data_IF_282049209658
#
_entry.id   IF_282049209658
#
_cell.length_a   1.000
_cell.length_b   1.000
_cell.length_c   1.000
_cell.angle_alpha   90.00
_cell.angle_beta   90.00
_cell.angle_gamma   90.00
#
_symmetry.space_group_name_H-M   'P 1'
#
loop_
_entity.id
_entity.type
_entity.pdbx_description
1 polymer ?
#
# COMPACT_ATOMS: atom_id res chain seq x y z
N UNK A 1 -46.43 -16.66 39.31
CA UNK A 1 -45.07 -16.27 38.86
C UNK A 1 -45.34 -16.67 37.52
N UNK A 2 -44.61 -15.75 36.56
CA UNK A 2 -44.85 -15.93 35.10
C UNK A 2 -43.04 -15.07 34.31
N UNK A 3 -42.54 -16.70 34.03
CA UNK A 3 -41.66 -16.48 33.50
C UNK A 3 -41.61 -16.08 31.91
N UNK A 4 -41.69 -14.25 31.89
CA UNK A 4 -41.93 -13.64 30.47
C UNK A 4 -40.42 -13.06 30.13
N UNK A 5 -39.77 -14.15 29.16
CA UNK A 5 -39.17 -13.22 28.07
C UNK A 5 -38.62 -12.35 28.54
N UNK A 6 -36.94 -13.15 28.29
CA UNK A 6 -36.20 -12.12 28.48
C UNK A 6 -35.59 -12.79 26.99
N UNK A 7 -36.15 -11.89 25.81
CA UNK A 7 -35.92 -12.32 24.51
C UNK A 7 -34.44 -11.48 24.56
N UNK A 8 -33.14 -11.99 24.83
CA UNK A 8 -31.64 -11.13 24.31
C UNK A 8 -32.04 -10.85 22.76
N UNK A 9 -31.85 -9.81 22.61
CA UNK A 9 -31.80 -9.29 20.73
C UNK A 9 -30.12 -10.03 20.38
N UNK A 10 -30.48 -10.94 20.18
CA UNK A 10 -28.98 -11.65 19.53
C UNK A 10 -28.21 -10.45 18.17
N UNK A 11 -27.35 -10.13 18.91
CA UNK A 11 -26.57 -9.02 17.69
C UNK A 11 -26.28 -10.08 16.67
N UNK A 12 -26.81 -9.41 15.35
CA UNK A 12 -26.93 -10.10 14.20
C UNK A 12 -25.45 -10.05 13.64
N UNK A 13 -24.70 -9.66 14.05
CA UNK A 13 -23.27 -9.97 13.88
C UNK A 13 -22.65 -11.58 14.37
N UNK A 14 -23.01 -11.70 14.99
CA UNK A 14 -22.62 -12.96 15.90
C UNK A 14 -23.26 -14.56 15.06
N UNK A 15 -24.19 -14.49 14.37
CA UNK A 15 -25.04 -15.54 13.61
C UNK A 15 -23.75 -15.94 11.91
N UNK A 16 -23.70 -14.92 11.81
CA UNK A 16 -22.98 -14.89 10.01
C UNK A 16 -21.17 -15.10 10.41
N UNK A 17 -20.44 -14.58 11.28
CA UNK A 17 -19.09 -14.54 11.65
C UNK A 17 -18.85 -16.15 12.19
N UNK A 18 -19.48 -16.92 12.58
CA UNK A 18 -19.48 -17.97 13.31
C UNK A 18 -19.33 -19.29 12.38
N UNK A 19 -19.96 -19.18 11.22
CA UNK A 19 -19.81 -20.40 10.11
C UNK A 19 -18.07 -19.89 9.06
N UNK A 20 -17.99 -18.67 8.90
CA UNK A 20 -16.62 -18.52 8.04
C UNK A 20 -15.60 -18.49 8.99
N UNK A 21 -15.07 -18.50 10.14
CA UNK A 21 -14.28 -18.59 10.96
C UNK A 21 -13.99 -19.95 11.35
N UNK A 22 -15.02 -21.08 11.59
CA UNK A 22 -14.71 -21.86 11.86
C UNK A 22 -14.57 -22.91 10.97
N UNK A 23 -14.92 -22.52 9.71
CA UNK A 23 -14.39 -23.48 8.15
C UNK A 23 -12.84 -23.31 8.32
N UNK A 24 -12.04 -22.13 8.67
CA UNK A 24 -10.86 -21.79 8.00
C UNK A 24 -9.28 -22.29 9.29
N UNK A 25 -10.30 -22.65 10.38
CA UNK A 25 -9.74 -23.15 11.32
C UNK A 25 -9.72 -24.84 12.15
N UNK A 26 -10.54 -25.76 11.31
CA UNK A 26 -10.86 -26.52 10.93
C UNK A 26 -9.58 -27.49 9.76
N UNK A 27 -9.93 -26.30 8.93
CA UNK A 27 -7.95 -27.01 7.93
C UNK A 27 -7.02 -26.86 8.34
N UNK A 28 -6.26 -26.00 8.85
CA UNK A 28 -5.06 -26.28 10.04
C UNK A 28 -4.75 -26.99 11.46
N UNK A 29 -5.95 -27.93 11.65
CA UNK A 29 -6.04 -28.36 12.83
C UNK A 29 -5.91 -29.45 12.90
N UNK A 30 -5.56 -30.62 11.34
CA UNK A 30 -6.02 -31.98 11.72
C UNK A 30 -4.59 -32.48 11.19
N UNK A 31 -3.13 -32.38 11.52
CA UNK A 31 -2.31 -32.40 10.61
C UNK A 31 -1.02 -32.57 12.48
N UNK A 32 -1.34 -33.43 13.54
CA UNK A 32 -0.28 -33.84 14.25
C UNK A 32 -0.87 -34.29 15.60
N UNK A 33 -0.60 -35.94 15.58
CA UNK A 33 -1.00 -37.11 16.54
C UNK A 33 -0.79 -38.12 16.16
N UNK A 34 0.34 -38.59 16.09
CA UNK A 34 1.35 -39.81 15.94
C UNK A 34 2.52 -39.90 16.48
N UNK A 35 3.13 -39.92 17.16
CA UNK A 35 4.45 -40.64 17.67
C UNK A 35 4.77 -41.02 18.98
N UNK A 36 4.74 -42.21 19.27
CA UNK A 36 4.72 -42.88 20.49
C UNK A 36 6.52 -42.75 21.08
N UNK A 37 6.72 -42.82 22.32
CA UNK A 37 7.52 -43.59 22.98
C UNK A 37 8.85 -44.44 22.81
N UNK A 38 9.66 -43.20 23.34
CA UNK A 38 11.11 -43.84 23.83
C UNK A 38 12.18 -43.38 24.77
N UNK A 39 11.91 -43.95 25.74
CA UNK A 39 13.54 -44.28 26.71
C UNK A 39 14.55 -43.22 27.24
N UNK A 40 13.75 -42.63 28.40
CA UNK A 40 15.06 -41.70 29.40
C UNK A 40 16.13 -42.61 30.57
N UNK A 41 17.08 -42.81 30.21
CA UNK A 41 17.55 -43.34 32.00
C UNK A 41 18.54 -42.00 32.55
N UNK A 42 19.22 -42.24 33.67
CA UNK A 42 19.35 -41.01 34.32
C UNK A 42 19.97 -40.19 34.33
N UNK A 43 19.93 -38.75 34.86
CA UNK A 43 21.15 -37.97 35.61
C UNK A 43 22.87 -38.67 36.29
N UNK A 44 23.58 -38.24 35.97
CA UNK A 44 24.85 -38.03 36.62
C UNK A 44 25.44 -36.81 36.71
N UNK A 45 25.56 -36.11 38.31
CA UNK A 45 26.43 -35.32 38.22
C UNK A 45 27.79 -35.07 37.80
N UNK A 46 28.34 -34.25 37.68
CA UNK A 46 30.13 -33.55 37.85
C UNK A 46 29.84 -31.95 37.61
N UNK A 47 30.19 -31.64 38.94
CA UNK A 47 30.85 -30.05 38.88
C UNK A 47 31.92 -29.73 38.41
N UNK A 48 32.14 -28.40 37.92
CA UNK A 48 33.74 -28.05 37.60
C UNK A 48 33.53 -26.29 38.12
N UNK A 49 33.70 -25.64 39.15
CA UNK A 49 34.70 -24.44 39.04
C UNK A 49 34.50 -23.35 38.48
N UNK A 50 34.04 -22.55 39.32
CA UNK A 50 34.05 -20.98 39.02
C UNK A 50 35.85 -20.63 38.34
N UNK A 51 36.39 -19.81 37.72
CA UNK A 51 37.24 -19.05 38.01
C UNK A 51 37.25 -17.75 36.66
N UNK A 52 37.00 -16.65 37.17
CA UNK A 52 36.93 -15.51 36.43
C UNK A 52 38.62 -14.92 36.49
N UNK A 53 38.90 -14.60 35.43
CA UNK A 53 40.04 -13.51 34.94
C UNK A 53 39.38 -12.18 33.56
N UNK A 54 39.96 -11.47 33.66
CA UNK A 54 39.57 -10.39 32.53
C UNK A 54 40.63 -10.31 31.52
N UNK A 55 40.16 -9.33 30.44
CA UNK A 55 40.70 -8.66 29.42
C UNK A 55 41.83 -9.37 28.33
N UNK A 56 41.19 -9.09 27.36
CA UNK A 56 41.83 -8.87 25.73
C UNK A 56 41.13 -7.91 25.25
N UNK A 57 41.54 -7.36 24.48
CA UNK A 57 41.30 -6.60 23.44
C UNK A 57 41.78 -7.23 21.48
N UNK A 58 41.17 -7.25 21.10
CA UNK A 58 41.70 -7.78 19.82
C UNK A 58 40.28 -7.03 18.61
N UNK A 59 40.82 -6.29 17.77
CA UNK A 59 40.41 -6.27 16.32
C UNK A 59 40.22 -7.39 15.85
N UNK A 60 38.79 -7.25 14.97
CA UNK A 60 38.94 -8.56 13.77
C UNK A 60 38.22 -7.21 12.55
N UNK A 61 38.27 -6.48 11.69
CA UNK A 61 37.46 -6.75 10.72
C UNK A 61 37.22 -7.31 9.95
N UNK A 62 35.82 -7.25 9.29
CA UNK A 62 35.20 -7.34 7.85
C UNK A 62 33.71 -8.18 8.07
N UNK A 63 33.38 -7.72 7.35
CA UNK A 63 31.56 -8.39 6.36
C UNK A 63 30.64 -8.70 7.30
N UNK A 64 29.30 -7.76 7.30
CA UNK A 64 28.49 -8.05 7.58
C UNK A 64 27.42 -7.59 6.90
N UNK A 65 26.99 -7.60 5.41
CA UNK A 65 25.88 -7.49 4.13
C UNK A 65 25.18 -6.36 5.22
N UNK A 66 24.64 -5.15 4.61
CA UNK A 66 23.91 -4.07 5.04
C UNK A 66 22.36 -4.62 4.58
N UNK A 67 21.46 -4.93 5.50
CA UNK A 67 19.78 -4.89 5.34
C UNK A 67 19.67 -3.77 5.95
N UNK A 68 19.46 -3.01 5.16
CA UNK A 68 18.76 -1.73 5.98
C UNK A 68 17.47 -1.12 5.06
N UNK A 69 16.48 -0.79 5.97
CA UNK A 69 15.26 0.60 5.89
C UNK A 69 14.45 -0.09 4.94
N UNK A 70 13.88 -0.81 4.98
CA UNK A 70 11.90 -0.44 5.18
C UNK A 70 11.09 -0.05 6.32
N UNK A 71 12.05 -0.70 7.29
CA UNK A 71 10.95 -0.48 8.85
C UNK A 71 11.37 0.78 9.05
N UNK A 72 12.45 1.54 9.69
CA UNK A 72 13.01 2.99 8.98
C UNK A 72 11.91 3.78 8.72
N UNK A 73 11.44 3.72 7.51
CA UNK A 73 10.65 4.66 6.67
C UNK A 73 9.34 4.56 7.50
N UNK A 74 8.73 3.62 8.29
CA UNK A 74 7.51 3.28 9.38
C UNK A 74 7.38 3.92 10.08
N UNK A 75 8.99 3.66 10.83
CA UNK A 75 8.94 4.12 12.23
C UNK A 75 9.27 5.80 12.57
N UNK A 76 9.61 6.54 11.48
CA UNK A 76 9.69 7.51 11.29
C UNK A 76 8.40 8.81 11.04
N UNK A 77 7.67 7.67 10.73
CA UNK A 77 6.20 8.53 10.58
C UNK A 77 4.99 8.58 11.34
N UNK A 78 5.57 8.06 13.03
CA UNK A 78 4.58 8.01 14.30
C UNK A 78 4.64 8.71 14.89
N UNK A 79 4.92 10.03 15.02
CA UNK A 79 4.60 10.57 16.24
C UNK A 79 3.84 11.76 16.03
N UNK A 80 2.78 11.98 16.80
CA UNK A 80 1.27 12.73 16.37
C UNK A 80 1.05 14.48 17.08
N UNK A 81 0.44 14.84 16.05
CA UNK A 81 -0.25 16.21 16.71
C UNK A 81 0.67 17.56 16.33
N UNK A 82 1.51 17.70 16.04
CA UNK A 82 2.09 18.76 15.95
C UNK A 82 2.69 19.31 15.09
N UNK A 83 2.45 18.26 13.78
CA UNK A 83 2.63 18.32 12.53
C UNK A 83 1.85 19.16 11.23
N UNK A 84 0.77 19.52 11.75
CA UNK A 84 -0.49 20.42 10.90
C UNK A 84 -0.32 21.66 10.98
N UNK A 85 -0.40 22.27 12.53
CA UNK A 85 0.20 23.65 12.92
C UNK A 85 1.98 23.71 11.95
N UNK A 86 2.64 22.95 12.11
CA UNK A 86 3.80 23.53 11.47
C UNK A 86 4.02 23.84 9.88
N UNK A 87 3.26 22.65 9.09
CA UNK A 87 3.26 22.72 7.94
C UNK A 87 2.09 24.05 7.54
N UNK A 88 1.43 24.79 8.22
CA UNK A 88 0.78 25.94 7.34
C UNK A 88 1.81 27.30 8.33
N UNK A 89 2.62 26.93 9.04
CA UNK A 89 3.69 27.91 9.24
C UNK A 89 4.90 27.68 8.49
N UNK A 90 4.93 26.78 7.90
CA UNK A 90 6.41 26.66 6.62
C UNK A 90 6.06 27.33 5.08
N UNK A 91 4.35 27.51 4.97
CA UNK A 91 3.79 27.48 3.75
C UNK A 91 3.80 29.10 3.34
N UNK A 92 3.82 30.11 4.99
CA UNK A 92 4.05 31.25 4.89
C UNK A 92 5.54 31.79 5.26
N UNK A 93 6.62 30.84 5.36
CA UNK A 93 7.80 31.28 4.61
C UNK A 93 8.64 31.18 3.98
N UNK A 94 8.00 30.91 2.26
CA UNK A 94 8.61 30.66 1.22
C UNK A 94 9.80 30.11 1.04
N UNK A 95 10.12 28.85 1.53
CA UNK A 95 11.03 28.03 1.94
C UNK A 95 10.73 26.33 1.16
N UNK A 96 11.30 26.80 -0.24
CA UNK A 96 11.28 25.56 -1.03
C UNK A 96 12.00 24.19 -0.17
N UNK A 97 11.33 23.32 0.39
CA UNK A 97 12.25 22.05 0.87
C UNK A 97 12.29 20.88 -0.45
N UNK A 98 13.66 21.72 -0.41
CA UNK A 98 14.74 21.16 -1.75
C UNK A 98 15.09 19.23 -0.88
N UNK A 99 14.34 18.53 -1.60
CA UNK A 99 14.18 16.72 -1.50
C UNK A 99 15.89 16.30 -2.05
N UNK A 100 16.16 17.04 -2.90
CA UNK A 100 17.85 16.65 -3.06
C UNK A 100 18.84 16.34 -2.55
N UNK A 101 18.32 17.06 -1.48
CA UNK A 101 19.88 17.27 -0.56
C UNK A 101 20.59 16.07 0.65
N UNK A 102 20.20 14.76 1.00
CA UNK A 102 20.33 13.93 1.48
C UNK A 102 20.96 12.49 0.66
N UNK A 103 21.69 12.56 0.00
CA UNK A 103 23.01 11.36 -0.28
C UNK A 103 22.98 11.84 -1.95
N UNK A 104 23.97 13.11 -2.93
CA UNK A 104 24.74 12.98 -3.81
C UNK A 104 25.58 13.78 -3.32
N UNK A 105 26.83 13.65 -2.81
CA UNK A 105 27.68 14.35 -2.94
C UNK A 105 28.75 13.88 -4.74
N UNK A 106 28.23 15.00 -4.91
CA UNK A 106 29.45 15.51 -6.39
C UNK A 106 30.78 14.47 -6.90
N UNK A 107 30.38 13.91 -8.53
CA UNK A 107 31.76 14.17 -9.10
C UNK A 107 31.36 15.02 -10.17
N UNK A 108 31.44 16.17 -9.95
CA UNK A 108 31.05 16.69 -11.26
C UNK A 108 32.33 16.53 -12.28
N UNK A 109 31.81 16.17 -13.59
CA UNK A 109 32.96 16.45 -14.89
C UNK A 109 31.94 17.27 -15.88
N UNK A 110 32.23 18.21 -16.28
CA UNK A 110 32.12 19.18 -17.07
C UNK A 110 32.27 18.78 -18.07
N UNK A 111 30.97 18.89 -19.09
CA UNK A 111 31.33 18.67 -20.27
C UNK A 111 30.44 19.67 -21.19
N UNK A 112 31.03 20.20 -22.10
CA UNK A 112 30.85 21.72 -22.62
C UNK A 112 29.63 21.49 -23.57
N UNK A 113 28.63 21.98 -23.55
CA UNK A 113 27.40 21.80 -25.23
C UNK A 113 28.11 22.08 -26.50
N UNK A 114 28.23 21.02 -26.57
CA UNK A 114 28.90 20.97 -28.25
C UNK A 114 28.65 19.37 -28.81
N UNK A 115 27.42 19.19 -29.19
CA UNK A 115 27.32 17.54 -30.13
C UNK A 115 25.87 18.57 -31.44
N UNK A 116 25.95 19.27 -31.95
CA UNK A 116 25.56 19.08 -33.48
C UNK A 116 26.23 18.37 -34.13
N UNK A 117 25.87 16.81 -33.92
CA UNK A 117 25.66 15.92 -35.19
C UNK A 117 24.52 14.96 -34.92
N UNK A 118 23.59 15.07 -34.80
CA UNK A 118 22.85 14.04 -35.26
C UNK A 118 23.34 13.75 -36.06
N UNK A 119 23.14 11.93 -35.82
CA UNK A 119 23.45 10.62 -36.76
C UNK A 119 21.94 10.94 -38.09
N UNK A 120 21.99 11.28 -38.82
CA UNK A 120 21.11 11.08 -40.09
C UNK A 120 20.94 9.51 -40.31
N UNK A 121 19.97 8.81 -39.29
CA UNK A 121 19.27 8.00 -39.42
C UNK A 121 18.71 7.85 -40.17
N UNK A 122 18.75 7.17 -41.85
CA UNK A 122 18.26 7.47 -42.90
C UNK A 122 16.69 6.34 -42.65
N UNK A 123 15.66 6.69 -42.52
CA UNK A 123 14.71 6.18 -42.57
C UNK A 123 14.10 5.35 -43.48
N UNK A 124 15.03 4.01 -43.46
CA UNK A 124 14.35 2.82 -44.05
C UNK A 124 13.23 2.44 -42.91
N UNK A 125 12.14 2.79 -42.67
CA UNK A 125 11.49 1.97 -42.09
C UNK A 125 11.17 1.03 -42.53
N UNK A 126 11.60 0.30 -41.93
CA UNK A 126 11.79 -1.38 -42.19
C UNK A 126 10.16 -1.66 -42.33
N UNK A 127 9.79 -2.07 -43.70
CA UNK A 127 8.65 -2.36 -44.28
C UNK A 127 8.30 -3.63 -43.08
N UNK A 128 7.26 -3.10 -42.10
CA UNK A 128 6.09 -3.92 -41.35
C UNK A 128 6.08 -5.47 -41.92
N UNK A 129 6.97 -6.42 -41.27
CA UNK A 129 6.96 -7.30 -40.72
C UNK A 129 6.69 -7.18 -39.85
N UNK A 130 4.99 -7.72 -39.03
CA UNK A 130 4.86 -7.11 -38.22
C UNK A 130 5.28 -8.53 -37.18
N UNK A 131 6.53 -7.90 -36.08
CA UNK A 131 6.96 -8.71 -34.97
C UNK A 131 5.93 -9.34 -34.30
N UNK A 132 6.20 -10.48 -33.88
CA UNK A 132 5.13 -11.24 -33.43
C UNK A 132 4.82 -10.91 -31.51
N UNK A 133 5.11 -10.15 -31.70
CA UNK A 133 5.12 -9.47 -30.26
C UNK A 133 4.22 -9.53 -30.12
N UNK A 134 3.36 -9.86 -29.31
CA UNK A 134 1.83 -9.24 -28.43
C UNK A 134 2.19 -7.72 -28.15
N UNK A 135 0.99 -6.92 -28.15
CA UNK A 135 1.05 -5.38 -27.57
C UNK A 135 1.30 -4.97 -26.14
N UNK A 136 2.38 -4.40 -25.75
CA UNK A 136 2.39 -4.16 -24.32
C UNK A 136 1.18 -3.66 -23.52
N UNK A 137 0.18 -3.33 -24.22
CA UNK A 137 -1.06 -3.06 -23.48
C UNK A 137 -2.27 -4.32 -23.70
N UNK A 138 -1.83 -5.66 -24.06
CA UNK A 138 -2.39 -7.17 -23.85
C UNK A 138 -1.40 -7.97 -23.09
N UNK A 139 -0.03 -7.91 -23.02
CA UNK A 139 1.01 -8.57 -22.07
C UNK A 139 0.30 -7.89 -20.40
N UNK A 140 -0.12 -6.92 -20.40
CA UNK A 140 -0.53 -5.89 -19.44
C UNK A 140 -1.66 -6.59 -18.67
N UNK A 141 -2.68 -6.97 -19.63
CA UNK A 141 -3.90 -7.21 -19.12
C UNK A 141 -3.69 -8.40 -18.19
N UNK A 142 -2.61 -10.11 -18.52
CA UNK A 142 -2.44 -10.97 -18.44
C UNK A 142 -1.07 -11.10 -17.10
N UNK A 143 -1.09 -10.02 -17.22
CA UNK A 143 0.28 -10.04 -16.26
C UNK A 143 0.32 -9.07 -15.20
N UNK A 144 1.00 -9.22 -14.28
CA UNK A 144 1.10 -8.49 -13.13
C UNK A 144 1.97 -7.66 -12.94
N UNK A 145 2.58 -6.51 -12.67
CA UNK A 145 3.27 -5.42 -12.23
C UNK A 145 5.00 -6.08 -12.10
N UNK A 146 5.30 -7.36 -11.85
CA UNK A 146 6.91 -7.37 -11.54
C UNK A 146 6.90 -8.74 -12.83
N UNK A 147 5.59 -9.37 -13.34
CA UNK A 147 6.24 -10.34 -14.52
C UNK A 147 6.42 -9.34 -15.72
N UNK A 148 5.22 -8.40 -15.77
CA UNK A 148 5.51 -7.68 -16.79
C UNK A 148 7.27 -6.44 -16.96
N UNK A 149 7.50 -6.32 -15.52
CA UNK A 149 8.54 -5.61 -15.52
C UNK A 149 9.52 -6.61 -15.74
N UNK A 150 9.70 -8.12 -15.49
CA UNK A 150 10.56 -8.97 -15.57
C UNK A 150 10.63 -9.30 -17.13
N UNK A 151 9.67 -9.37 -17.75
CA UNK A 151 9.54 -9.56 -19.72
C UNK A 151 10.44 -8.37 -20.31
N UNK A 152 10.36 -7.67 -20.07
CA UNK A 152 11.05 -5.88 -20.44
C UNK A 152 12.33 -6.17 -20.69
N UNK A 153 13.03 -5.65 -21.31
CA UNK A 153 14.50 -5.21 -21.86
C UNK A 153 14.77 -3.99 -21.05
N UNK A 154 15.76 -4.48 -20.39
CA UNK A 154 15.95 -3.30 -19.45
C UNK A 154 16.69 -1.71 -19.84
N UNK A 155 17.42 -1.76 -21.18
CA UNK A 155 17.45 -0.48 -21.80
C UNK A 155 16.00 0.27 -21.48
N UNK A 156 14.97 -0.52 -22.27
CA UNK A 156 13.57 0.06 -22.37
C UNK A 156 12.96 0.45 -20.80
N UNK A 157 13.45 -0.36 -20.11
CA UNK A 157 13.48 -0.18 -18.40
C UNK A 157 14.09 1.34 -18.40
N UNK A 158 15.30 1.65 -18.51
CA UNK A 158 15.79 2.72 -17.83
C UNK A 158 15.36 3.69 -18.68
N UNK A 159 15.34 3.66 -20.34
CA UNK A 159 15.20 4.94 -21.39
C UNK A 159 12.88 5.31 -20.67
N UNK A 160 12.62 4.51 -19.81
CA UNK A 160 11.33 4.81 -19.28
C UNK A 160 11.59 5.91 -18.41
N UNK A 161 12.72 6.40 -17.53
CA UNK A 161 12.57 7.13 -16.72
C UNK A 161 13.38 9.07 -17.42
N UNK A 162 13.58 8.55 -18.69
CA UNK A 162 13.96 9.84 -19.47
C UNK A 162 13.05 10.38 -19.99
N UNK A 163 13.07 11.99 -20.29
CA UNK A 163 12.13 12.88 -20.88
C UNK A 163 11.25 13.60 -19.86
N UNK A 164 10.27 13.81 -20.63
CA UNK A 164 8.75 14.56 -19.76
C UNK A 164 8.41 14.05 -18.76
N UNK A 165 8.51 14.85 -17.28
CA UNK A 165 7.73 14.46 -16.11
C UNK A 165 6.44 15.27 -16.04
N UNK A 166 5.92 14.89 -14.89
CA UNK A 166 4.47 15.24 -14.85
C UNK A 166 4.38 15.75 -13.06
N UNK A 167 3.54 16.68 -12.67
CA UNK A 167 3.06 16.27 -10.99
C UNK A 167 1.79 15.43 -11.45
N UNK A 168 1.37 14.80 -10.18
CA UNK A 168 0.37 14.19 -10.02
C UNK A 168 -0.77 14.61 -8.85
N UNK A 169 -1.70 15.65 -9.19
CA UNK A 169 -2.09 16.47 -8.46
C UNK A 169 -3.71 16.08 -8.42
N UNK A 170 -4.45 16.13 -7.09
CA UNK A 170 -5.85 16.18 -6.46
C UNK A 170 -6.64 16.84 -7.47
N UNK A 171 -7.69 16.65 -8.02
CA UNK A 171 -8.47 17.58 -8.97
C UNK A 171 -9.08 18.69 -8.14
N UNK A 172 -9.79 18.29 -7.32
CA UNK A 172 -10.59 19.41 -6.51
C UNK A 172 -9.46 20.04 -5.52
N UNK A 173 -8.81 19.91 -4.67
CA UNK A 173 -8.05 20.52 -3.23
C UNK A 173 -6.53 20.86 -4.18
N UNK A 174 -6.40 20.42 -5.50
CA UNK A 174 -5.26 20.97 -6.22
C UNK A 174 -3.74 20.61 -5.50
N UNK A 175 -4.16 19.79 -4.15
CA UNK A 175 -3.14 19.12 -3.81
C UNK A 175 -2.23 18.36 -4.20
N UNK A 176 -0.72 18.50 -4.45
CA UNK A 176 0.07 18.07 -4.96
C UNK A 176 0.26 16.66 -4.19
N UNK A 177 0.36 15.46 -5.17
CA UNK A 177 0.48 14.52 -4.41
C UNK A 177 2.11 14.07 -4.41
N UNK A 178 2.61 13.74 -6.03
CA UNK A 178 3.61 13.79 -6.47
C UNK A 178 4.18 14.53 -7.59
N UNK A 179 5.42 14.81 -7.49
CA UNK A 179 6.27 16.25 -8.44
C UNK A 179 7.30 15.33 -9.07
N UNK A 180 7.06 15.60 -10.44
CA UNK A 180 7.88 15.35 -11.40
C UNK A 180 8.12 13.85 -11.43
N UNK A 181 6.81 13.34 -11.91
CA UNK A 181 6.95 12.13 -12.55
C UNK A 181 7.18 11.29 -13.56
N UNK A 182 8.25 10.28 -14.12
CA UNK A 182 8.65 10.24 -15.32
C UNK A 182 6.88 9.93 -16.35
N UNK A 183 6.38 10.55 -16.99
CA UNK A 183 5.18 10.29 -17.99
C UNK A 183 5.41 8.71 -18.48
N UNK A 184 6.91 8.99 -19.13
CA UNK A 184 7.10 7.44 -20.17
C UNK A 184 6.96 6.09 -18.68
N UNK A 185 7.43 6.32 -17.85
CA UNK A 185 7.12 5.29 -16.68
C UNK A 185 5.69 4.83 -16.59
N UNK A 186 5.33 5.94 -16.07
CA UNK A 186 3.77 5.66 -15.79
C UNK A 186 2.97 4.96 -16.75
N UNK A 187 3.31 5.55 -18.29
CA UNK A 187 2.66 4.97 -19.22
C UNK A 187 2.67 3.52 -19.70
N UNK A 188 4.22 3.20 -19.40
CA UNK A 188 4.83 1.70 -19.47
C UNK A 188 3.84 0.60 -18.74
N UNK A 189 4.05 0.95 -17.35
CA UNK A 189 3.33 0.37 -16.69
C UNK A 189 1.77 0.19 -16.11
N UNK A 190 0.85 1.26 -16.34
CA UNK A 190 -0.34 1.56 -15.99
C UNK A 190 -0.74 1.34 -17.53
N UNK A 191 -0.29 1.45 -18.40
CA UNK A 191 -1.23 1.51 -20.21
C UNK A 191 -1.35 2.86 -20.39
N UNK A 192 -1.09 3.06 -21.70
CA UNK A 192 -1.84 4.69 -22.25
C UNK A 192 -3.15 4.85 -21.74
N UNK A 193 -4.56 3.86 -21.98
CA UNK A 193 -5.40 3.98 -21.73
C UNK A 193 -5.79 5.04 -20.12
N UNK A 194 -5.04 4.27 -19.35
CA UNK A 194 -5.40 4.61 -17.71
C UNK A 194 -4.85 6.29 -17.98
N UNK A 195 -3.16 6.26 -18.44
CA UNK A 195 -2.95 7.84 -17.74
C UNK A 195 -3.35 9.36 -18.60
N UNK A 196 -3.42 8.43 -20.16
CA UNK A 196 -4.78 9.18 -20.87
C UNK A 196 -6.15 9.81 -20.18
N UNK A 197 -6.77 9.01 -19.65
CA UNK A 197 -7.96 9.52 -18.88
C UNK A 197 -7.53 10.52 -17.75
N UNK A 198 -6.65 11.05 -17.58
CA UNK A 198 -6.29 11.50 -16.27
C UNK A 198 -5.21 12.80 -16.38
N UNK A 199 -4.86 12.50 -18.13
CA UNK A 199 -3.94 13.79 -18.26
C UNK A 199 -4.66 14.98 -18.53
N UNK A 200 -3.89 15.87 -18.00
CA UNK A 200 -4.45 17.21 -18.41
C UNK A 200 -3.45 18.20 -19.06
N UNK A 201 -3.71 19.05 -20.52
CA UNK A 201 -2.43 19.65 -20.93
C UNK A 201 -3.01 21.15 -19.79
N UNK A 202 -1.85 22.12 -19.49
CA UNK A 202 -2.04 23.17 -18.68
C UNK A 202 -2.44 24.45 -20.07
N UNK A 203 -1.38 24.41 -20.47
CA UNK A 203 -1.03 25.33 -21.36
C UNK A 203 -1.60 24.71 -23.49
N UNK A 204 -2.52 25.79 -23.83
CA UNK A 204 -2.99 25.43 -24.85
C UNK A 204 -1.87 25.41 -26.39
N UNK A 205 -0.75 26.71 -25.77
CA UNK A 205 0.11 27.18 -26.55
C UNK A 205 1.58 26.12 -26.74
N UNK A 206 1.80 25.81 -25.08
CA UNK A 206 2.20 25.18 -25.06
C UNK A 206 1.77 23.40 -24.94
N UNK A 207 1.72 22.44 -25.32
CA UNK A 207 1.65 21.38 -24.84
C UNK A 207 2.37 20.28 -24.34
N UNK A 208 3.85 20.66 -23.75
CA UNK A 208 4.94 20.77 -22.96
C UNK A 208 4.48 20.73 -21.83
N UNK A 209 3.30 21.63 -21.02
CA UNK A 209 2.99 21.41 -19.85
C UNK A 209 1.76 20.41 -19.39
N UNK A 210 1.80 19.43 -18.87
CA UNK A 210 0.83 18.06 -18.27
C UNK A 210 0.88 18.38 -16.88
N UNK A 211 -0.16 17.48 -16.59
CA UNK A 211 -0.40 17.18 -15.25
C UNK A 211 -1.12 16.00 -14.68
N UNK A 212 -1.50 15.12 -13.71
CA UNK A 212 -2.00 14.19 -13.74
C UNK A 212 -3.06 14.74 -12.49
N UNK A 213 -4.79 14.37 -12.89
CA UNK A 213 -5.46 15.07 -12.08
C UNK A 213 -6.36 13.43 -11.58
N UNK A 214 -6.25 13.16 -10.01
CA UNK A 214 -6.70 12.61 -9.57
C UNK A 214 -7.94 12.84 -8.77
N UNK A 215 -8.99 12.41 -9.24
CA UNK A 215 -10.51 12.85 -8.67
C UNK A 215 -10.35 12.38 -7.10
N UNK A 216 -10.76 13.46 -6.73
CA UNK A 216 -10.95 13.18 -4.93
C UNK A 216 -11.50 11.92 -5.25
N UNK A 217 -11.16 11.27 -3.21
CA UNK A 217 -11.07 10.18 -3.36
C UNK A 217 -11.34 8.81 -3.87
N UNK A 218 -10.33 8.85 -5.24
CA UNK A 218 -10.52 7.74 -6.13
C UNK A 218 -9.05 6.88 -5.35
N UNK A 219 -8.08 7.71 -4.60
CA UNK A 219 -6.15 7.32 -4.50
C UNK A 219 -6.05 8.56 -3.11
N UNK A 220 -4.45 8.02 -2.83
CA UNK A 220 -4.04 9.25 -2.01
C UNK A 220 -2.69 9.39 -2.22
N UNK A 221 -1.90 9.90 -1.74
CA UNK A 221 -0.59 10.54 -1.86
C UNK A 221 -0.28 8.82 -1.16
N UNK A 222 -0.07 8.28 -0.51
CA UNK A 222 0.49 7.48 0.28
C UNK A 222 0.54 5.99 -0.73
N UNK A 223 -0.60 5.74 -1.36
CA UNK A 223 -0.61 4.38 -2.37
C UNK A 223 0.16 5.13 -3.43
N UNK A 224 -0.02 6.22 -3.61
CA UNK A 224 1.10 6.91 -5.67
C UNK A 224 2.44 6.41 -5.08
N UNK A 225 2.78 6.65 -3.41
CA UNK A 225 4.25 6.90 -3.55
C UNK A 225 5.07 5.91 -3.57
N UNK A 226 3.80 4.56 -2.58
CA UNK A 226 4.09 3.16 -2.77
C UNK A 226 4.44 2.69 -4.09
N UNK A 227 3.38 2.81 -5.09
CA UNK A 227 3.57 2.82 -6.43
C UNK A 227 4.23 3.04 -7.42
N UNK A 228 4.71 3.81 -7.45
CA UNK A 228 5.87 4.98 -7.88
C UNK A 228 7.05 4.67 -7.71
N UNK A 229 7.26 4.63 -6.51
CA UNK A 229 8.59 4.33 -6.00
C UNK A 229 9.17 2.98 -6.60
N UNK A 230 7.88 1.79 -6.33
CA UNK A 230 8.39 0.65 -6.92
C UNK A 230 8.39 0.29 -8.64
N UNK A 231 7.98 1.60 -9.54
CA UNK A 231 8.09 1.19 -10.53
C UNK A 231 9.40 1.97 -11.16
N UNK A 232 10.14 3.26 -10.38
CA UNK A 232 11.26 4.00 -10.33
C UNK A 232 12.50 2.68 -10.22
N UNK A 233 11.97 2.05 -9.39
CA UNK A 233 13.36 0.76 -9.17
C UNK A 233 13.28 -0.47 -10.11
N UNK A 234 11.72 -0.31 -10.54
CA UNK A 234 11.65 -1.79 -11.77
C UNK A 234 12.43 -1.08 -12.84
N UNK A 235 12.48 0.68 -12.64
CA UNK A 235 13.04 1.38 -14.20
C UNK A 235 14.85 1.22 -14.21
N UNK A 236 15.23 1.37 -12.90
CA UNK A 236 16.63 1.34 -12.41
C UNK A 236 17.64 0.38 -13.03
N UNK A 237 18.67 0.85 -13.64
CA UNK A 237 19.88 -0.58 -13.98
C UNK A 237 19.84 -1.01 -12.92
N UNK A 238 20.37 -0.48 -11.44
CA UNK A 238 21.02 -1.30 -10.53
C UNK A 238 20.11 -1.69 -9.88
N UNK A 239 18.95 -1.68 -9.54
CA UNK A 239 17.96 -2.09 -9.13
C UNK A 239 17.01 -3.57 -9.68
N UNK A 240 17.02 -3.54 -11.04
CA UNK A 240 16.24 -3.88 -11.49
C UNK A 240 16.27 -5.25 -12.08
N UNK A 241 17.06 -6.08 -11.84
CA UNK A 241 17.85 -7.09 -11.80
C UNK A 241 17.73 -7.66 -10.63
N UNK A 242 17.79 -7.34 -9.35
CA UNK A 242 17.09 -7.82 -8.27
C UNK A 242 15.55 -7.39 -7.77
N UNK A 243 15.10 -6.58 -8.83
CA UNK A 243 13.38 -6.35 -8.63
C UNK A 243 12.96 -7.62 -8.03
N UNK A 244 11.75 -7.36 -6.87
CA UNK A 244 10.73 -8.39 -5.81
C UNK A 244 9.60 -7.92 -6.40
N UNK A 245 8.31 -8.75 -6.02
CA UNK A 245 6.92 -8.23 -6.30
C UNK A 245 6.75 -7.33 -5.50
N UNK A 246 6.05 -5.76 -5.78
CA UNK A 246 5.73 -5.43 -4.17
C UNK A 246 5.13 -5.71 -2.98
N UNK A 247 5.42 -5.35 -2.20
CA UNK A 247 4.92 -5.84 -0.52
C UNK A 247 4.04 -5.57 -0.57
N UNK A 248 3.21 -6.10 0.17
CA UNK A 248 1.81 -5.25 0.69
C UNK A 248 2.18 -4.88 2.34
N UNK A 249 1.66 -3.42 2.61
CA UNK A 249 1.98 -2.90 3.75
C UNK A 249 2.05 -3.41 5.14
N UNK A 250 2.21 -3.75 5.75
CA UNK A 250 1.85 -3.95 7.13
C UNK A 250 0.83 -3.13 7.78
N UNK A 251 1.00 -1.77 7.37
CA UNK A 251 -0.32 -0.88 7.61
C UNK A 251 -0.91 -1.01 7.29
N UNK A 252 -2.88 -0.78 7.71
CA UNK A 252 -3.68 -1.13 7.17
C UNK A 252 -3.89 -0.02 5.98
N UNK A 253 -3.98 1.15 6.64
CA UNK A 253 -4.10 2.10 5.77
C UNK A 253 -3.80 2.33 4.61
N UNK A 254 -2.04 1.97 4.93
CA UNK A 254 -1.13 2.20 3.58
C UNK A 254 -1.55 0.64 2.71
N UNK A 255 -2.08 0.05 3.26
CA UNK A 255 -2.47 -1.13 2.14
C UNK A 255 -3.28 -1.29 1.46
N UNK A 256 -4.44 -0.56 2.01
CA UNK A 256 -6.11 -0.20 1.58
C UNK A 256 -5.92 1.35 0.28
N UNK A 257 -4.42 2.39 0.62
CA UNK A 257 -4.26 3.13 0.08
C UNK A 257 -3.88 2.59 -1.54
N UNK A 258 -2.67 1.39 -1.12
CA UNK A 258 -2.10 0.95 -2.19
C UNK A 258 -2.72 0.13 -2.99
N UNK A 259 -3.99 -0.52 -2.59
CA UNK A 259 -5.06 -1.12 -3.39
C UNK A 259 -5.68 -0.34 -3.93
N UNK A 260 -6.40 0.80 -3.53
CA UNK A 260 -7.50 1.64 -4.36
C UNK A 260 -6.37 2.39 -5.86
N UNK A 261 -5.30 2.87 -5.34
CA UNK A 261 -4.33 3.31 -6.35
C UNK A 261 -4.10 2.42 -7.12
N UNK A 262 -3.50 1.17 -7.07
CA UNK A 262 -3.58 -0.13 -8.25
C UNK A 262 -5.05 -0.18 -9.49
N UNK A 263 -5.81 -0.51 -7.98
CA UNK A 263 -7.38 -0.17 -8.74
C UNK A 263 -7.95 1.18 -9.77
N UNK A 264 -7.31 2.41 -9.54
CA UNK A 264 -8.00 3.42 -10.08
C UNK A 264 -6.97 3.37 -11.51
N UNK A 265 -5.16 3.00 -11.53
CA UNK A 265 -4.89 2.69 -12.78
C UNK A 265 -4.92 1.49 -13.64
N UNK A 266 -6.25 0.99 -12.99
CA UNK A 266 -6.80 -0.31 -13.61
C UNK A 266 -5.62 -1.63 -13.75
N UNK A 267 -4.70 -1.52 -12.61
CA UNK A 267 -4.15 -2.91 -12.17
C UNK A 267 -4.41 -4.01 -11.87
N UNK A 268 -5.54 -4.08 -11.93
CA UNK A 268 -6.84 -4.88 -11.17
C UNK A 268 -5.80 -6.51 -10.93
N UNK A 269 -5.06 -7.14 -11.36
CA UNK A 269 -4.36 -8.56 -10.94
C UNK A 269 -3.58 -8.42 -9.59
N UNK A 270 -2.76 -7.17 -9.48
CA UNK A 270 -1.90 -6.59 -8.16
C UNK A 270 -2.77 -5.71 -7.18
N UNK A 271 -3.95 -5.05 -7.62
CA UNK A 271 -5.04 -4.69 -6.60
C UNK A 271 -5.97 -5.54 -5.90
N UNK A 272 -6.17 -6.99 -6.84
CA UNK A 272 -6.81 -8.21 -6.18
C UNK A 272 -6.01 -8.46 -4.85
N UNK A 273 -4.46 -8.79 -5.40
CA UNK A 273 -3.64 -9.98 -4.63
C UNK A 273 -3.41 -8.81 -3.14
N UNK A 274 -3.43 -7.45 -3.27
CA UNK A 274 -3.27 -6.58 -2.12
C UNK A 274 -5.18 -6.57 -1.21
N UNK A 275 -5.72 -6.71 -2.21
CA UNK A 275 -7.32 -6.71 -1.07
C UNK A 275 -7.21 -8.32 -1.25
N UNK A 276 -6.64 -9.44 -1.42
CA UNK A 276 -6.78 -11.16 -0.70
C UNK A 276 -5.91 -10.60 0.73
N UNK A 277 -4.88 -10.11 0.53
CA UNK A 277 -3.58 -10.07 1.54
C UNK A 277 -4.47 -8.97 2.82
N UNK A 278 -4.75 -7.60 2.44
CA UNK A 278 -6.02 -7.32 3.88
C UNK A 278 -6.81 -7.86 4.02
N UNK A 279 -7.76 -8.47 3.72
CA UNK A 279 -8.69 -9.61 4.03
C UNK A 279 -8.55 -10.56 5.02
N UNK A 280 -7.25 -11.46 4.37
CA UNK A 280 -6.47 -12.55 5.14
C UNK A 280 -5.76 -11.88 6.36
N UNK A 281 -5.26 -10.83 6.44
CA UNK A 281 -4.02 -11.01 7.35
C UNK A 281 -4.49 -9.68 8.02
N UNK A 282 -4.64 -8.46 7.28
CA UNK A 282 -4.68 -6.92 8.62
C UNK A 282 -6.16 -6.72 8.92
N UNK A 283 -7.39 -7.78 8.27
CA UNK A 283 -8.60 -7.53 9.10
C UNK A 283 -8.58 -8.53 10.04
N UNK A 284 -7.53 -9.76 10.23
CA UNK A 284 -7.74 -10.70 10.93
C UNK A 284 -7.22 -10.47 12.66
N UNK A 285 -6.52 -9.08 12.78
CA UNK A 285 -5.91 -9.09 13.80
C UNK A 285 -6.88 -7.51 14.58
N UNK A 286 -6.83 -7.35 15.54
CA UNK A 286 -7.20 -6.22 16.39
C UNK A 286 -7.09 -4.46 15.67
N UNK A 287 -8.00 -4.17 15.28
CA UNK A 287 -7.75 -2.59 14.69
C UNK A 287 -7.29 -1.63 15.77
N UNK A 288 -6.56 -1.43 15.93
CA UNK A 288 -6.27 -0.13 16.63
C UNK A 288 -6.99 1.38 16.36
N UNK A 289 -7.44 1.98 17.62
CA UNK A 289 -7.96 3.36 17.67
C UNK A 289 -7.24 4.54 16.41
N UNK A 290 -5.79 4.45 16.08
CA UNK A 290 -5.11 5.32 15.20
C UNK A 290 -4.96 5.09 13.64
N UNK A 291 -5.40 3.55 13.62
CA UNK A 291 -5.75 3.21 12.41
C UNK A 291 -7.39 3.67 11.81
N UNK A 292 -7.86 2.76 12.66
CA UNK A 292 -9.86 3.66 12.58
C UNK A 292 -10.09 5.13 12.36
N UNK A 293 -9.05 5.95 13.18
CA UNK A 293 -8.71 7.34 12.75
C UNK A 293 -8.49 7.81 11.19
N UNK A 294 -7.23 7.02 11.38
CA UNK A 294 -6.93 7.00 9.69
C UNK A 294 -7.61 6.89 8.65
N UNK A 295 -8.42 5.95 8.82
CA UNK A 295 -9.14 4.91 7.73
C UNK A 295 -10.58 6.10 7.51
N UNK A 296 -11.12 6.27 8.62
CA UNK A 296 -12.04 6.91 9.06
C UNK A 296 -12.12 8.36 8.39
N UNK A 297 -10.95 8.90 8.67
CA UNK A 297 -10.70 10.40 8.10
C UNK A 297 -10.50 10.61 6.81
N UNK A 298 -9.67 9.45 6.36
CA UNK A 298 -8.60 9.96 4.95
C UNK A 298 -9.53 9.15 3.26
N UNK A 299 -10.52 7.70 4.08
CA UNK A 299 -10.92 7.03 3.62
C UNK A 299 -12.40 6.91 2.86
N UNK A 300 -13.01 7.39 2.01
CA UNK A 300 -14.12 7.63 1.64
C UNK A 300 -14.97 7.03 2.62
N UNK A 301 -16.23 7.26 2.79
CA UNK A 301 -17.23 6.64 4.21
C UNK A 301 -18.11 5.74 3.24
N UNK A 302 -17.74 5.65 2.06
CA UNK A 302 -18.74 4.69 1.07
C UNK A 302 -18.17 3.30 0.50
N UNK A 303 -16.76 3.46 0.85
CA UNK A 303 -15.35 2.93 0.17
C UNK A 303 -15.70 0.77 0.63
N UNK A 304 -15.22 -0.12 0.24
CA UNK A 304 -15.55 -1.36 0.86
C UNK A 304 -15.17 -1.47 1.89
N UNK A 305 -13.34 -0.63 1.99
CA UNK A 305 -12.69 -1.00 3.76
C UNK A 305 -13.04 -0.49 4.26
N UNK A 306 -13.88 0.96 4.05
CA UNK A 306 -14.37 1.75 5.55
C UNK A 306 -14.94 0.54 6.11
N UNK A 307 -16.32 0.26 4.95
CA UNK A 307 -17.60 -1.21 5.28
C UNK A 307 -17.06 -2.24 6.10
N UNK A 308 -15.40 -2.71 5.36
CA UNK A 308 -15.30 -3.40 6.27
C UNK A 308 -14.48 -3.74 7.73
N UNK A 309 -13.75 -2.09 7.92
CA UNK A 309 -13.37 -1.65 9.17
C UNK A 309 -14.41 -1.42 10.28
N UNK A 310 -15.93 -1.31 9.93
CA UNK A 310 -16.80 -0.93 10.69
C UNK A 310 -17.28 -1.75 11.16
N UNK A 311 -17.66 -3.25 10.44
CA UNK A 311 -17.97 -4.49 10.26
C UNK A 311 -16.87 -5.25 11.41
N UNK A 312 -15.83 -5.05 11.45
CA UNK A 312 -14.57 -5.54 12.55
C UNK A 312 -14.85 -5.13 13.30
N UNK A 313 -15.14 -3.46 13.71
CA UNK A 313 -14.88 -2.74 15.25
C UNK A 313 -16.37 -2.97 15.38
N UNK A 314 -17.46 -3.31 14.95
CA UNK A 314 -18.33 -3.27 15.30
C UNK A 314 -18.80 -5.17 16.32
N UNK A 315 -17.82 -6.03 15.54
CA UNK A 315 -17.53 -7.20 15.49
C UNK A 315 -16.67 -7.38 17.04
N UNK A 316 -15.64 -6.91 17.45
CA UNK A 316 -14.75 -6.63 18.39
C UNK A 316 -14.78 -6.14 19.62
N UNK A 317 -16.37 -4.88 19.61
CA UNK A 317 -16.88 -4.30 20.55
C UNK A 317 -17.65 -4.94 20.73
N UNK A 318 -18.58 -5.83 20.02
CA UNK A 318 -19.41 -6.94 20.70
C UNK A 318 -18.52 -7.81 21.48
N UNK A 319 -17.69 -8.72 20.94
CA UNK A 319 -17.03 -9.72 21.83
C UNK A 319 -16.26 -8.90 22.94
N UNK A 320 -15.83 -7.94 23.36
CA UNK A 320 -15.25 -6.92 24.28
C UNK A 320 -16.72 -6.89 25.07
N UNK A 321 -17.52 -6.78 25.15
CA UNK A 321 -18.66 -6.85 26.20
C UNK A 321 -18.90 -8.31 26.67
N UNK A 322 -18.88 -9.06 25.78
CA UNK A 322 -19.05 -10.53 26.13
C UNK A 322 -17.66 -10.96 27.19
N UNK A 323 -16.55 -10.55 27.32
CA UNK A 323 -15.91 -11.46 28.30
C UNK A 323 -14.69 -11.25 28.03
N UNK A 324 -13.92 -11.10 26.47
CA UNK A 324 -12.98 -10.61 25.84
C UNK A 324 -12.48 -8.89 25.36
N UNK A 325 -11.87 -8.98 26.57
CA UNK A 325 -11.20 -7.16 26.80
C UNK A 325 -10.17 -7.02 25.24
N UNK A 326 -9.23 -8.21 24.99
CA UNK A 326 -8.08 -7.76 24.72
C UNK A 326 -8.20 -8.05 22.83
N UNK A 327 -9.65 -7.81 22.72
CA UNK A 327 -10.26 -7.74 20.92
C UNK A 327 -9.87 -6.10 20.35
N UNK A 328 -10.18 -5.29 21.73
CA UNK A 328 -10.21 -4.04 21.43
C UNK A 328 -9.52 -3.15 22.22
N UNK A 329 -7.87 -3.13 21.57
CA UNK A 329 -6.69 -2.59 21.97
C UNK A 329 -7.42 -0.97 22.08
N UNK A 330 -6.48 -0.55 23.76
CA UNK A 330 -7.08 0.92 23.90
C UNK A 330 -8.35 1.25 24.04
N UNK A 331 -9.41 0.17 24.25
CA UNK A 331 -10.74 0.89 24.77
C UNK A 331 -11.30 2.05 24.51
N UNK A 332 -10.66 2.36 26.48
CA UNK A 332 -11.07 3.82 26.38
C UNK A 332 -10.88 4.83 25.27
N UNK A 333 -10.17 5.01 24.48
CA UNK A 333 -9.83 5.92 23.31
C UNK A 333 -10.21 5.49 22.24
N UNK A 334 -10.57 4.53 21.61
CA UNK A 334 -11.64 3.57 20.29
C UNK A 334 -12.94 3.78 21.14
N UNK A 335 -13.52 4.20 22.29
CA UNK A 335 -14.86 4.63 22.58
C UNK A 335 -14.79 6.15 22.60
N UNK A 336 -14.19 6.75 23.05
CA UNK A 336 -14.23 8.31 23.15
C UNK A 336 -14.02 8.85 21.46
N UNK A 337 -13.24 8.20 20.45
CA UNK A 337 -13.46 8.56 19.26
C UNK A 337 -14.79 7.94 18.91
N UNK A 338 -15.54 7.14 19.29
CA UNK A 338 -16.60 6.84 18.74
C UNK A 338 -17.74 7.73 18.59
N UNK A 339 -17.62 8.29 20.25
CA UNK A 339 -18.38 9.11 20.79
C UNK A 339 -18.42 10.46 19.79
N UNK A 340 -17.54 10.95 19.80
CA UNK A 340 -16.79 11.95 19.23
C UNK A 340 -17.07 12.13 17.51
N UNK A 341 -17.87 10.87 17.12
CA UNK A 341 -17.63 10.57 15.40
C UNK A 341 -19.35 9.66 15.72
N UNK A 342 -20.45 10.33 15.63
CA UNK A 342 -21.71 9.86 16.10
C UNK A 342 -22.66 9.01 14.48
N UNK A 343 -21.65 9.38 13.66
CA UNK A 343 -22.12 8.82 12.11
C UNK A 343 -21.20 7.09 11.90
N UNK A 344 -20.10 7.31 12.66
CA UNK A 344 -19.10 6.11 12.50
C UNK A 344 -19.73 5.36 13.95
N UNK A 345 -20.31 5.69 15.25
CA UNK A 345 -20.78 5.10 16.27
C UNK A 345 -22.16 4.58 15.76
N UNK A 346 -23.09 4.98 15.08
CA UNK A 346 -24.31 4.54 14.36
C UNK A 346 -24.24 3.67 13.77
N UNK A 347 -23.42 3.37 12.55
CA UNK A 347 -22.75 2.14 11.77
C UNK A 347 -22.18 0.89 12.81
N UNK A 348 -21.47 1.39 13.76
CA UNK A 348 -21.09 0.44 14.37
C UNK A 348 -22.01 -0.69 15.54
N UNK A 349 -22.67 0.56 15.70
CA UNK A 349 -24.44 -0.37 16.74
C UNK A 349 -24.81 -0.19 16.00
N UNK A 350 -25.16 -0.18 15.01
CA UNK A 350 -26.71 -0.76 14.59
C UNK A 350 -26.08 -1.28 13.17
N UNK A 351 -26.24 -2.22 12.60
CA UNK A 351 -26.02 -3.00 11.54
C UNK A 351 -26.70 -2.71 10.17
N UNK A 352 -27.86 -2.16 9.85
CA UNK A 352 -28.89 -1.95 9.17
C UNK A 352 -28.29 -0.54 8.43
N UNK A 353 -27.63 0.19 9.28
CA UNK A 353 -27.22 1.72 9.37
C UNK A 353 -25.41 1.27 8.59
N UNK A 354 -24.96 0.35 8.86
CA UNK A 354 -23.63 0.01 7.77
C UNK A 354 -23.98 -1.07 6.66
N UNK A 355 -25.35 -1.75 6.60
CA UNK A 355 -25.20 -2.26 5.47
C UNK A 355 -25.68 -1.28 4.56
N UNK A 356 -26.41 -0.23 4.27
CA UNK A 356 -26.00 1.21 3.36
C UNK A 356 -25.05 1.39 2.54
N UNK A 357 -24.22 1.06 2.69
CA UNK A 357 -22.77 1.40 2.73
C UNK A 357 -22.32 0.00 2.08
N UNK A 358 -22.45 -1.19 2.03
CA UNK A 358 -22.06 -2.08 1.47
C UNK A 358 -21.91 -2.28 0.04
N UNK A 359 -20.54 -1.91 -0.46
CA UNK A 359 -20.44 -1.38 -1.77
C UNK A 359 -21.18 -2.89 -2.58
N UNK A 360 -21.83 -2.13 -3.58
CA UNK A 360 -22.76 -3.06 -4.72
C UNK A 360 -21.37 -3.15 -5.72
N UNK A 361 -20.71 -3.98 -5.79
CA UNK A 361 -19.32 -3.95 -6.53
C UNK A 361 -20.30 -4.67 -7.84
N UNK A 362 -20.63 -3.48 -8.20
CA UNK A 362 -20.85 -3.47 -9.75
C UNK A 362 -19.83 -2.64 -10.45
N UNK A 363 -18.90 -3.26 -10.17
CA UNK A 363 -17.40 -2.97 -11.50
C UNK A 363 -17.91 -2.84 -12.67
N UNK A 364 -18.46 -3.38 -13.50
CA UNK A 364 -18.98 -3.47 -14.71
C UNK A 364 -20.10 -2.71 -15.36
N UNK A 365 -20.67 -1.46 -14.54
CA UNK A 365 -22.00 -0.59 -14.53
C UNK A 365 -21.39 0.57 -15.10
N UNK A 366 -20.56 1.33 -14.04
CA UNK A 366 -20.41 2.62 -14.37
C UNK A 366 -18.79 3.02 -15.51
N UNK A 367 -18.62 2.10 -16.42
CA UNK A 367 -17.81 2.15 -17.81
C UNK A 367 -19.00 2.80 -18.80
N UNK A 368 -20.81 2.52 -18.68
CA UNK A 368 -21.39 2.87 -19.90
C UNK A 368 -21.45 4.40 -20.40
N UNK A 369 -21.66 5.18 -19.28
CA UNK A 369 -21.90 6.67 -19.19
C UNK A 369 -21.07 7.45 -19.34
N UNK A 370 -20.08 7.48 -19.55
CA UNK A 370 -19.05 8.26 -20.32
C UNK A 370 -18.59 8.11 -21.63
N UNK A 371 -19.69 8.02 -22.76
CA UNK A 371 -19.69 8.10 -24.14
C UNK A 371 -19.47 9.97 -24.20
#
# INVERSE_FOLDING_TARGET
MNANTIKHSLNPYAEEFVPQMISNQLENGAESSGRDSADTPPTENMGYSISQSPNHLERVEHNTYGGYEVDEWIRIGLHKADRFDAFAAYEDKGVDFDMTNYQMQEIFLNEPDNCSTQPTWTSAQPTLGTFPYASLDEVRKHSNLYGFAKSLPLDRLNNSLRGKKVDIIEDESGNVFLRRVPKKMLVLFCGRPAISRVLRTLSTEDKSEQQILVPPSSTNHVGLKILVSWMTRACKIETSTAIKPFRTPKNLFAAISLARTLQFFDLNLDARRVDTEIAAKLFRRPIYPDEVKEIWNLIPKDSKYTYRMVQHLAHSMYLSEHGNPDVVPRKREMLAFLDNNPNLKARVTNRAENEKYKSIVHWSARRKNRG
#
